data_IF_481045546226
#
_entry.id   IF_481045546226
#
_cell.length_a   1.000
_cell.length_b   1.000
_cell.length_c   1.000
_cell.angle_alpha   90.00
_cell.angle_beta   90.00
_cell.angle_gamma   90.00
#
_symmetry.space_group_name_H-M   'P 1'
#
loop_
_entity.id
_entity.type
_entity.pdbx_description
1 polymer ?
#
# COMPACT_ATOMS: atom_id res chain seq x y z
N UNK A 1 12.39 13.71 4.67
CA UNK A 1 12.08 13.56 3.06
C UNK A 1 12.43 13.73 2.47
N UNK A 2 12.65 13.45 1.10
CA UNK A 2 13.33 14.26 0.40
C UNK A 2 12.32 13.71 -1.55
N UNK A 3 11.59 14.14 -1.96
CA UNK A 3 10.36 13.76 -3.14
C UNK A 3 11.42 13.81 -4.24
N UNK A 4 12.14 15.27 -4.32
CA UNK A 4 12.83 14.88 -5.70
C UNK A 4 13.66 14.35 -5.48
N UNK A 5 14.53 13.57 -4.64
CA UNK A 5 15.53 12.29 -4.25
C UNK A 5 15.11 11.33 -5.16
N UNK A 6 13.51 11.06 -3.92
CA UNK A 6 12.56 9.52 -4.56
C UNK A 6 11.92 9.53 -6.21
N UNK A 7 12.20 10.77 -6.68
CA UNK A 7 11.82 10.85 -8.44
C UNK A 7 12.91 10.32 -8.67
N UNK A 8 14.10 10.76 -8.18
CA UNK A 8 16.18 10.46 -9.05
C UNK A 8 16.12 9.49 -8.94
N UNK A 9 15.95 8.69 -8.01
CA UNK A 9 16.16 7.09 -7.31
C UNK A 9 15.18 6.52 -8.18
N UNK A 10 13.63 6.55 -8.67
CA UNK A 10 12.90 5.87 -9.12
C UNK A 10 13.35 5.89 -10.42
N UNK A 11 14.22 6.99 -11.17
CA UNK A 11 14.46 7.24 -12.44
C UNK A 11 15.43 6.13 -12.63
N UNK A 12 16.69 5.87 -12.07
CA UNK A 12 17.60 5.01 -11.86
C UNK A 12 17.46 3.47 -11.66
N UNK A 13 16.09 3.74 -10.78
CA UNK A 13 15.58 1.80 -10.67
C UNK A 13 14.99 1.59 -11.79
N UNK A 14 14.29 2.64 -12.63
CA UNK A 14 13.90 2.00 -14.30
C UNK A 14 15.08 1.55 -14.68
N UNK A 15 16.26 2.55 -14.93
CA UNK A 15 17.23 2.03 -15.85
C UNK A 15 18.01 0.86 -15.60
N UNK A 16 17.96 0.53 -14.25
CA UNK A 16 18.09 -0.81 -13.80
C UNK A 16 17.46 -1.43 -14.32
N UNK A 17 15.86 -2.16 -13.88
CA UNK A 17 15.20 -2.73 -14.20
C UNK A 17 15.12 -3.29 -15.90
N UNK A 18 14.99 -2.29 -16.86
CA UNK A 18 15.41 -2.18 -18.27
C UNK A 18 16.50 -2.97 -18.99
N UNK A 19 17.60 -3.18 -18.19
CA UNK A 19 18.95 -3.89 -18.02
C UNK A 19 18.79 -4.85 -17.87
N UNK A 20 18.24 -5.35 -15.79
CA UNK A 20 18.56 -6.36 -15.80
C UNK A 20 17.76 -8.00 -16.69
N UNK A 21 18.47 -8.86 -15.82
CA UNK A 21 17.97 -10.05 -16.60
C UNK A 21 16.89 -10.90 -15.58
N UNK A 22 16.43 -11.62 -16.12
CA UNK A 22 14.95 -12.39 -14.98
C UNK A 22 15.40 -12.91 -13.99
N UNK A 23 16.44 -13.62 -13.94
CA UNK A 23 16.96 -14.45 -12.46
C UNK A 23 17.74 -13.45 -11.40
N UNK A 24 18.49 -12.18 -11.78
CA UNK A 24 18.50 -11.20 -11.40
C UNK A 24 16.78 -10.78 -10.77
N UNK A 25 16.13 -10.12 -11.52
CA UNK A 25 14.89 -9.89 -11.04
C UNK A 25 14.28 -10.23 -10.05
N UNK A 26 14.30 -11.73 -10.05
CA UNK A 26 13.54 -12.32 -9.28
C UNK A 26 14.17 -12.63 -7.76
N UNK A 27 15.52 -12.14 -7.61
CA UNK A 27 15.99 -12.69 -6.18
C UNK A 27 15.89 -11.11 -5.79
N UNK A 28 15.02 -9.84 -5.97
CA UNK A 28 14.80 -8.52 -5.52
C UNK A 28 13.04 -8.28 -5.66
N UNK A 29 12.62 -8.51 -6.82
CA UNK A 29 11.33 -8.19 -6.91
C UNK A 29 10.45 -7.95 -5.58
N UNK A 30 10.50 -8.92 -4.51
CA UNK A 30 9.32 -8.78 -3.92
C UNK A 30 9.61 -7.56 -2.80
N UNK A 31 10.87 -7.15 -2.10
CA UNK A 31 10.83 -6.11 -1.35
C UNK A 31 10.75 -5.05 -2.27
N UNK A 32 10.96 -4.52 -4.09
CA UNK A 32 11.42 -3.77 -4.71
C UNK A 32 9.66 -3.25 -4.73
N UNK A 33 8.60 -4.10 -5.24
CA UNK A 33 7.61 -3.72 -5.35
C UNK A 33 6.87 -3.39 -4.30
N UNK A 34 7.40 -3.88 -3.11
CA UNK A 34 6.56 -3.42 -1.67
C UNK A 34 7.21 -1.76 -1.85
N UNK A 35 8.10 -1.91 -1.77
CA UNK A 35 8.56 -0.02 -2.02
C UNK A 35 7.95 0.62 -3.18
N UNK A 36 8.06 0.33 -4.17
CA UNK A 36 7.18 0.83 -5.55
C UNK A 36 5.73 0.80 -5.53
N UNK A 37 4.56 0.03 -4.51
CA UNK A 37 3.92 0.02 -3.75
C UNK A 37 3.60 0.98 -3.00
N UNK A 38 4.63 1.64 -1.83
CA UNK A 38 4.66 2.73 -1.02
C UNK A 38 4.75 4.10 -1.96
N UNK A 39 5.38 3.98 -3.06
CA UNK A 39 5.63 5.25 -3.90
C UNK A 39 4.73 5.16 -4.23
N UNK A 40 3.51 4.51 -5.49
CA UNK A 40 2.31 4.82 -5.58
C UNK A 40 1.21 5.57 -4.71
N UNK A 41 1.45 5.31 -3.35
CA UNK A 41 0.22 5.68 -2.76
C UNK A 41 0.82 6.86 -1.88
N UNK A 42 2.07 7.12 -2.60
CA UNK A 42 2.45 8.99 -1.91
C UNK A 42 1.94 9.93 -2.65
N UNK A 43 1.24 10.70 -1.32
CA UNK A 43 0.59 11.99 -1.32
C UNK A 43 1.66 12.95 -2.34
N UNK A 44 2.84 12.45 -2.62
CA UNK A 44 3.45 13.84 -3.40
C UNK A 44 3.03 12.92 -4.85
N UNK A 45 2.16 13.72 -5.79
CA UNK A 45 1.91 13.48 -6.91
C UNK A 45 3.12 13.01 -7.92
N UNK A 46 4.27 13.87 -8.01
CA UNK A 46 5.08 13.51 -8.95
C UNK A 46 5.77 12.44 -8.68
N UNK A 47 5.90 11.50 -7.23
CA UNK A 47 5.94 10.09 -6.82
C UNK A 47 5.97 9.20 -6.98
N UNK A 48 4.09 9.46 -7.12
CA UNK A 48 3.27 8.77 -7.42
C UNK A 48 3.49 8.27 -9.01
N UNK A 49 3.01 9.18 -9.45
CA UNK A 49 3.27 9.35 -10.92
C UNK A 49 4.27 8.58 -11.37
N UNK A 50 5.71 9.14 -11.36
CA UNK A 50 7.00 8.34 -11.43
C UNK A 50 6.69 6.73 -11.26
N UNK A 51 6.35 6.40 -10.61
CA UNK A 51 6.27 4.82 -10.02
C UNK A 51 5.09 4.70 -10.80
N UNK A 52 4.12 4.87 -11.10
CA UNK A 52 3.48 4.20 -11.88
C UNK A 52 3.79 4.60 -13.75
N UNK A 53 4.20 5.31 -13.91
CA UNK A 53 4.90 5.22 -15.32
C UNK A 53 6.49 3.98 -15.70
N UNK A 54 6.11 3.21 -14.71
CA UNK A 54 6.99 1.97 -14.89
C UNK A 54 6.34 0.92 -15.83
N UNK A 55 5.12 0.63 -15.61
CA UNK A 55 4.25 -0.24 -16.64
C UNK A 55 3.98 0.43 -17.93
N UNK A 56 4.93 1.43 -18.41
CA UNK A 56 5.03 2.38 -19.56
C UNK A 56 6.20 1.26 -20.32
N UNK A 57 7.30 1.07 -19.89
CA UNK A 57 7.99 0.30 -19.83
C UNK A 57 8.00 -1.61 -20.51
N UNK A 58 8.03 -1.68 -21.92
CA UNK A 58 7.88 -3.06 -22.41
C UNK A 58 8.78 -4.40 -21.56
N UNK A 59 10.08 -3.97 -21.27
CA UNK A 59 10.64 -4.58 -20.45
C UNK A 59 10.25 -4.49 -18.97
N UNK A 60 9.98 -3.50 -18.31
CA UNK A 60 9.64 -4.03 -16.98
C UNK A 60 8.05 -4.62 -17.08
N UNK A 61 7.57 -4.71 -18.13
CA UNK A 61 5.83 -5.22 -18.23
C UNK A 61 6.23 -6.54 -18.83
N UNK A 62 7.74 -6.72 -19.27
CA UNK A 62 7.72 -7.93 -19.18
C UNK A 62 7.98 -9.19 -18.20
N UNK A 63 8.78 -8.42 -17.30
CA UNK A 63 9.58 -8.75 -16.21
C UNK A 63 8.35 -9.29 -15.32
N UNK A 64 7.15 -8.47 -15.15
CA UNK A 64 5.89 -8.44 -14.01
C UNK A 64 5.25 -9.50 -14.35
N UNK A 65 4.88 -9.66 -16.04
CA UNK A 65 3.97 -10.82 -16.58
C UNK A 65 4.61 -12.27 -16.23
N UNK A 66 5.89 -12.23 -16.11
CA UNK A 66 6.52 -13.90 -16.14
C UNK A 66 6.66 -14.00 -14.17
N UNK A 67 6.38 -13.20 -13.40
CA UNK A 67 6.22 -12.97 -12.25
C UNK A 67 4.85 -12.71 -11.37
N UNK A 68 4.09 -12.65 -12.29
CA UNK A 68 2.42 -11.89 -12.23
C UNK A 68 1.83 -12.28 -10.85
N UNK A 69 2.17 -13.92 -10.22
CA UNK A 69 1.62 -14.34 -9.57
C UNK A 69 2.30 -13.72 -7.89
N UNK A 70 3.40 -13.31 -7.99
CA UNK A 70 4.12 -13.04 -6.78
C UNK A 70 3.40 -11.07 -6.41
N UNK A 71 4.32 -10.65 -8.17
CA UNK A 71 4.07 -9.19 -8.19
C UNK A 71 2.44 -8.43 -7.85
N UNK A 72 1.76 -8.93 -8.50
CA UNK A 72 0.46 -8.68 -8.64
C UNK A 72 -0.58 -8.83 -6.91
N UNK A 73 0.09 -9.65 -6.38
CA UNK A 73 -1.03 -9.74 -4.72
C UNK A 73 -0.42 -8.30 -3.87
N UNK A 74 1.20 -8.28 -4.51
CA UNK A 74 1.75 -7.18 -3.48
C UNK A 74 1.17 -6.15 -3.78
N UNK A 75 1.58 -5.32 -5.07
CA UNK A 75 0.53 -3.91 -5.83
C UNK A 75 -0.86 -4.15 -5.58
N UNK A 76 -2.05 -5.08 -5.67
CA UNK A 76 -3.15 -5.11 -5.71
C UNK A 76 -3.63 -4.08 -4.88
N UNK A 77 -2.93 -3.88 -3.16
CA UNK A 77 -4.10 -3.09 -2.60
C UNK A 77 -3.80 -1.93 -2.54
N UNK A 78 -2.09 -1.45 -2.98
CA UNK A 78 -2.48 -0.21 -3.70
C UNK A 78 -2.66 0.42 -4.26
N UNK A 79 -3.02 0.08 -5.89
CA UNK A 79 -4.09 0.02 -6.72
C UNK A 79 -5.47 -0.17 -6.07
N UNK A 80 -5.61 -0.79 -5.66
CA UNK A 80 -7.27 -0.11 -5.31
C UNK A 80 -7.35 1.35 -4.16
N UNK A 81 -6.23 1.20 -3.11
CA UNK A 81 -6.18 2.16 -2.42
C UNK A 81 -6.20 3.80 -3.42
N UNK A 82 -5.33 3.37 -4.17
CA UNK A 82 -4.88 4.86 -4.67
C UNK A 82 -6.06 5.10 -5.74
N UNK A 83 -6.91 4.47 -6.71
CA UNK A 83 -7.67 4.34 -7.25
C UNK A 83 -9.36 5.14 -6.33
N UNK A 84 -9.59 4.61 -5.22
CA UNK A 84 -10.68 5.34 -4.55
C UNK A 84 -9.74 6.74 -4.25
N UNK A 85 -8.87 6.67 -3.75
CA UNK A 85 -8.24 8.04 -2.72
C UNK A 85 -7.45 8.77 -3.13
N UNK A 86 -6.57 9.06 -4.12
CA UNK A 86 -5.74 9.28 -4.98
C UNK A 86 -6.06 11.26 -5.12
N UNK A 87 -5.58 12.33 -4.60
CA UNK A 87 -6.71 13.11 -5.09
C UNK A 87 -6.09 13.97 -6.40
N UNK A 88 -4.97 13.43 -7.00
CA UNK A 88 -4.49 13.68 -8.47
C UNK A 88 -5.31 13.61 -9.59
N UNK A 89 -6.19 13.69 -10.41
CA UNK A 89 -6.95 13.20 -11.53
C UNK A 89 -5.48 12.25 -12.31
N UNK A 90 -4.54 13.22 -12.55
CA UNK A 90 -3.54 12.16 -13.47
C UNK A 90 -3.01 10.77 -12.79
N UNK A 91 -2.65 10.77 -11.60
CA UNK A 91 -1.92 9.58 -11.08
C UNK A 91 -3.40 8.92 -11.04
N UNK A 92 -4.47 9.14 -10.64
CA UNK A 92 -5.63 8.55 -11.10
C UNK A 92 -6.07 7.82 -12.43
N UNK A 93 -5.98 8.08 -13.42
CA UNK A 93 -5.98 8.02 -15.11
C UNK A 93 -4.45 6.64 -15.11
N UNK A 94 -3.66 6.93 -14.73
CA UNK A 94 -2.38 6.01 -14.38
C UNK A 94 -3.04 5.06 -13.36
N UNK A 95 -3.44 5.13 -12.42
CA UNK A 95 -3.94 3.83 -11.59
C UNK A 95 -4.49 2.57 -12.29
N UNK A 96 -5.61 3.82 -12.64
CA UNK A 96 -6.49 2.74 -13.56
C UNK A 96 -5.86 2.48 -14.90
N UNK A 97 -5.11 2.82 -15.94
CA UNK A 97 -4.52 1.93 -16.76
C UNK A 97 -4.07 0.67 -16.14
N UNK A 98 -2.89 0.98 -15.01
CA UNK A 98 -2.07 -0.05 -14.25
C UNK A 98 -3.35 -1.31 -14.17
N UNK A 99 -4.09 -0.88 -13.43
CA UNK A 99 -5.32 -1.56 -13.00
C UNK A 99 -5.37 -2.72 -14.40
N UNK A 100 -5.96 -1.86 -15.60
CA UNK A 100 -6.46 -2.21 -16.61
C UNK A 100 -5.27 -3.68 -17.75
N UNK A 101 -4.07 -2.74 -17.68
CA UNK A 101 -3.23 -3.99 -18.32
C UNK A 101 -2.90 -5.53 -17.09
N UNK A 102 -3.48 -4.98 -15.77
CA UNK A 102 -3.35 -6.47 -14.51
C UNK A 102 -4.25 -7.33 -15.38
N UNK A 103 -5.62 -6.34 -15.50
CA UNK A 103 -7.10 -7.56 -16.14
C UNK A 103 -6.87 -8.54 -17.07
N UNK A 104 -6.24 -7.35 -18.11
CA UNK A 104 -6.07 -7.71 -19.44
C UNK A 104 -4.88 -9.13 -19.39
N UNK A 105 -3.77 -8.82 -18.61
CA UNK A 105 -2.76 -9.92 -18.01
C UNK A 105 -2.79 -11.10 -17.45
N UNK A 106 -3.74 -11.26 -16.44
CA UNK A 106 -4.43 -12.16 -15.78
C UNK A 106 -5.74 -11.76 -15.16
N UNK A 107 -6.74 -11.79 -15.63
CA UNK A 107 -8.25 -11.64 -15.05
C UNK A 107 -8.76 -12.44 -13.98
N UNK A 108 -8.46 -13.66 -14.18
CA UNK A 108 -8.63 -14.52 -13.16
C UNK A 108 -7.79 -14.50 -11.78
N UNK A 109 -6.71 -14.18 -11.90
CA UNK A 109 -5.69 -13.63 -10.66
C UNK A 109 -5.73 -11.95 -10.23
N UNK A 110 -6.32 -11.70 -10.93
CA UNK A 110 -6.76 -9.66 -10.73
C UNK A 110 -8.10 -10.07 -9.80
N UNK A 111 -9.34 -10.65 -10.34
CA UNK A 111 -10.61 -11.36 -9.30
C UNK A 111 -10.19 -11.49 -8.06
N UNK A 112 -9.23 -12.77 -8.19
CA UNK A 112 -8.79 -13.62 -6.52
C UNK A 112 -8.07 -12.41 -5.99
N UNK A 113 -7.10 -11.64 -6.34
CA UNK A 113 -6.65 -10.88 -5.34
C UNK A 113 -7.47 -9.76 -5.04
N UNK A 114 -8.14 -9.71 -6.18
CA UNK A 114 -9.77 -8.45 -5.75
C UNK A 114 -11.16 -8.75 -4.91
N UNK A 115 -11.08 -9.95 -4.65
CA UNK A 115 -11.76 -10.93 -3.50
C UNK A 115 -11.07 -11.01 -2.15
N UNK A 116 -10.19 -11.49 -2.17
CA UNK A 116 -8.98 -11.41 -1.24
C UNK A 116 -8.80 -9.70 -0.59
N UNK A 117 -8.85 -8.83 -0.89
CA UNK A 117 -8.59 -7.65 -0.63
C UNK A 117 -9.96 -6.67 0.05
N UNK A 118 -11.22 -7.74 -0.47
CA UNK A 118 -12.51 -6.98 -0.06
C UNK A 118 -12.38 -7.77 1.52
N UNK A 119 -11.65 -8.84 1.36
CA UNK A 119 -12.17 -9.79 2.75
C UNK A 119 -11.14 -9.01 3.84
N UNK A 120 -10.07 -9.06 3.29
CA UNK A 120 -9.33 -8.50 3.88
C UNK A 120 -9.72 -6.84 5.14
N UNK A 121 -9.88 -6.41 4.07
CA UNK A 121 -10.84 -4.85 4.23
C UNK A 121 -12.01 -5.05 5.83
N UNK A 122 -13.01 -6.11 5.50
CA UNK A 122 -14.18 -6.56 6.16
C UNK A 122 -13.48 -6.84 7.29
N UNK A 123 -12.40 -7.95 7.46
CA UNK A 123 -11.57 -8.07 8.73
C UNK A 123 -11.16 -6.37 9.67
N UNK A 124 -10.67 -5.91 8.72
CA UNK A 124 -10.25 -4.46 9.50
C UNK A 124 -10.88 -4.10 10.10
N UNK A 125 -12.56 -3.56 9.50
CA UNK A 125 -13.29 -2.49 9.67
C UNK A 125 -13.59 -3.60 10.89
N UNK A 126 -13.96 -4.44 10.83
CA UNK A 126 -14.44 -5.52 12.68
C UNK A 126 -13.30 -5.42 13.09
N UNK A 127 -12.18 -4.89 13.34
CA UNK A 127 -11.47 -5.05 14.42
C UNK A 127 -11.48 -3.48 15.03
N UNK A 128 -11.84 -2.89 13.89
CA UNK A 128 -11.66 -1.59 14.21
C UNK A 128 -12.69 -1.01 14.99
N UNK A 129 -14.09 -2.04 14.92
CA UNK A 129 -15.34 -1.71 15.62
C UNK A 129 -15.19 -2.28 17.08
N UNK A 130 -14.43 -3.67 16.87
CA UNK A 130 -14.16 -4.24 18.02
C UNK A 130 -13.42 -3.10 19.25
N UNK A 131 -12.30 -2.59 18.44
CA UNK A 131 -11.67 -1.42 19.39
C UNK A 131 -11.88 -0.64 19.98
N UNK A 132 -12.89 -0.02 18.98
CA UNK A 132 -14.12 1.66 19.19
C UNK A 132 -14.81 0.89 20.61
N UNK A 133 -15.65 -0.08 20.16
CA UNK A 133 -16.89 -0.56 21.70
C UNK A 133 -15.82 -0.95 22.91
N UNK A 134 -14.65 -1.15 22.97
CA UNK A 134 -13.36 -1.50 24.43
C UNK A 134 -13.32 -0.34 24.79
N UNK A 135 -12.92 0.77 24.07
CA UNK A 135 -12.61 2.15 24.14
C UNK A 135 -14.05 2.88 24.65
N UNK A 136 -14.70 2.91 24.13
CA UNK A 136 -16.59 3.12 24.41
C UNK A 136 -16.55 2.68 26.05
N UNK A 137 -16.41 1.54 25.99
CA UNK A 137 -16.16 0.55 27.84
C UNK A 137 -15.77 0.95 28.80
N UNK A 138 -14.20 1.72 28.16
CA UNK A 138 -13.30 1.93 29.25
C UNK A 138 -13.41 3.43 29.71
N UNK A 139 -13.98 4.30 29.02
CA UNK A 139 -14.72 5.38 29.19
C UNK A 139 -15.61 6.13 29.61
N UNK A 140 -16.79 5.36 29.71
CA UNK A 140 -17.72 4.77 30.21
C UNK A 140 -17.79 4.36 31.87
N UNK A 141 -16.58 3.97 31.72
CA UNK A 141 -15.98 2.95 33.06
C UNK A 141 -15.15 3.92 33.88
N UNK A 142 -14.39 4.76 33.55
CA UNK A 142 -13.69 5.78 34.14
C UNK A 142 -14.52 6.88 34.35
N UNK A 143 -15.34 7.16 33.67
CA UNK A 143 -16.57 8.47 34.37
C UNK A 143 -17.41 8.24 35.36
N UNK A 144 -17.57 6.45 34.96
CA UNK A 144 -18.67 6.22 36.38
C UNK A 144 -17.92 6.24 37.41
N UNK A 145 -16.42 6.18 37.89
CA UNK A 145 -16.00 6.70 39.18
C UNK A 145 -15.72 7.84 39.25
N UNK A 146 -16.35 7.72 40.71
CA UNK A 146 -16.34 9.17 41.50
C UNK A 146 -14.75 9.53 41.75
N UNK A 147 -14.40 10.47 41.41
CA UNK A 147 -12.63 10.85 41.98
C UNK A 147 -12.88 10.25 43.55
N UNK A 148 -12.22 9.43 43.87
CA UNK A 148 -12.01 9.13 45.24
C UNK A 148 -10.54 9.71 45.72
N UNK A 149 -11.14 10.97 46.03
CA UNK A 149 -10.48 11.70 47.04
C UNK A 149 -9.95 10.33 48.23
N UNK A 150 -8.63 9.99 48.06
CA UNK A 150 -8.20 9.38 49.17
C UNK A 150 -6.82 8.69 48.68
N UNK A 151 -5.95 9.54 47.88
CA UNK A 151 -4.43 8.94 47.51
C UNK A 151 -3.68 9.60 49.12
N UNK A 152 -3.95 9.30 49.98
CA UNK A 152 -3.05 9.31 50.84
C UNK A 152 -1.73 8.49 50.51
N UNK A 153 -0.78 9.59 49.90
CA UNK A 153 0.55 8.96 50.65
C UNK A 153 0.98 9.24 51.76
N UNK A 154 1.18 7.93 52.48
CA UNK A 154 1.67 7.87 53.57
C UNK A 154 3.37 7.40 53.29
N UNK A 155 3.94 8.86 53.09
CA UNK A 155 5.27 8.65 53.64
C UNK A 155 5.81 8.21 54.81
N UNK A 156 6.08 6.92 55.00
CA UNK A 156 6.91 6.94 56.08
C UNK A 156 8.03 7.29 56.45
N UNK A 157 8.94 7.94 57.68
CA UNK A 157 10.02 8.32 57.67
C UNK A 157 11.06 8.27 57.21
#
# INVERSE_FOLDING_TARGET
>A
TNSQKEVMFLGEVEEILEAINMGEFQKIMVPLFWRIGCCINSFHFQVAERALFFWNNDQIVNLIAHNRHVILPIIFPTLENNAQNHWNQVVLNLTLNVRKLFTEMDDVLFLACHAHFREEQANLTLEEEKRKEAWEHLENAASSQPIARNTVVLVTP
#
